data_IF_828979802711
#
_entry.id   IF_828979802711
#
_cell.length_a   1.000
_cell.length_b   1.000
_cell.length_c   1.000
_cell.angle_alpha   90.00
_cell.angle_beta   90.00
_cell.angle_gamma   90.00
#
_symmetry.space_group_name_H-M   'P 1'
#
loop_
_entity.id
_entity.type
_entity.pdbx_description
1 polymer ?
#
# COMPACT_ATOMS: atom_id res chain seq x y z
N UNK A 1 8.94 19.07 14.37
CA UNK A 1 8.45 18.09 13.41
C UNK A 1 9.19 18.22 11.50
N UNK A 2 8.38 18.99 10.81
CA UNK A 2 8.99 18.97 9.17
C UNK A 2 10.21 19.38 9.25
N UNK A 3 11.13 20.51 9.91
CA UNK A 3 12.00 21.05 10.07
C UNK A 3 13.16 19.81 10.31
N UNK A 4 12.49 19.13 11.39
CA UNK A 4 13.77 17.85 11.55
C UNK A 4 13.81 16.31 10.61
N UNK A 5 12.74 16.33 10.04
CA UNK A 5 12.56 15.61 9.20
C UNK A 5 13.25 16.15 7.92
N UNK A 6 13.14 17.21 7.40
CA UNK A 6 14.13 18.21 6.42
C UNK A 6 15.77 18.57 5.98
N UNK A 7 15.95 17.72 8.25
CA UNK A 7 17.21 17.87 7.84
C UNK A 7 17.94 16.89 7.69
N UNK A 8 16.97 16.02 7.73
CA UNK A 8 17.49 14.00 7.61
C UNK A 8 17.50 13.92 5.81
N UNK A 9 17.12 14.99 4.54
CA UNK A 9 17.64 15.06 3.44
C UNK A 9 18.33 15.78 3.23
N UNK A 10 18.74 16.85 3.51
CA UNK A 10 19.63 17.54 3.27
C UNK A 10 21.65 17.24 2.82
N UNK A 11 21.63 17.60 1.72
CA UNK A 11 22.63 17.37 1.26
C UNK A 11 22.86 15.74 0.57
N UNK A 12 21.58 15.07 0.52
CA UNK A 12 21.58 14.01 -0.18
C UNK A 12 21.14 14.33 -1.89
N UNK A 13 21.81 13.19 -2.80
CA UNK A 13 21.38 13.14 -4.21
C UNK A 13 20.44 12.38 -4.38
N UNK A 14 19.82 13.23 -5.45
CA UNK A 14 18.37 12.34 -5.93
C UNK A 14 18.58 12.06 -7.12
N UNK A 15 18.47 10.15 -6.92
CA UNK A 15 18.65 9.53 -8.46
C UNK A 15 17.59 9.00 -8.64
N UNK A 16 17.44 8.06 -9.65
CA UNK A 16 16.35 7.64 -10.72
C UNK A 16 15.50 8.69 -10.92
N UNK A 17 15.69 9.70 -11.93
CA UNK A 17 14.35 10.51 -12.23
C UNK A 17 13.61 10.15 -13.16
N UNK A 18 12.07 11.08 -12.88
CA UNK A 18 11.19 10.73 -13.76
C UNK A 18 11.73 10.80 -15.48
N UNK A 19 10.97 10.06 -16.03
CA UNK A 19 11.11 10.06 -17.18
C UNK A 19 9.67 10.64 -18.38
N UNK A 20 9.98 12.08 -18.76
CA UNK A 20 8.62 11.99 -19.54
C UNK A 20 8.33 11.46 -20.85
N UNK A 21 6.89 10.37 -20.56
CA UNK A 21 6.15 10.10 -21.97
C UNK A 21 5.26 10.92 -22.60
N UNK A 22 5.15 10.82 -23.77
CA UNK A 22 3.78 11.17 -24.50
C UNK A 22 2.57 9.99 -23.94
N UNK A 23 1.23 10.22 -24.38
CA UNK A 23 0.10 9.61 -23.36
C UNK A 23 -0.19 8.31 -24.23
N UNK A 24 0.71 8.65 -25.71
CA UNK A 24 0.10 7.17 -26.63
C UNK A 24 1.32 6.39 -26.81
N UNK A 25 2.35 6.76 -25.78
CA UNK A 25 2.84 5.78 -25.41
C UNK A 25 2.82 4.45 -24.25
N UNK A 26 1.78 5.31 -23.51
CA UNK A 26 0.91 4.11 -22.46
C UNK A 26 -0.26 3.37 -22.74
N UNK A 27 -0.90 4.21 -24.10
CA UNK A 27 -1.43 3.49 -24.58
C UNK A 27 -1.09 2.06 -25.35
N UNK A 28 0.40 2.40 -26.21
CA UNK A 28 0.76 1.05 -27.11
C UNK A 28 1.33 0.40 -25.90
N UNK A 29 2.08 0.87 -24.65
CA UNK A 29 2.26 -0.45 -23.87
C UNK A 29 0.99 -1.34 -22.93
N UNK A 30 0.04 -0.47 -22.92
CA UNK A 30 -1.27 -1.11 -22.53
C UNK A 30 -1.76 -2.09 -23.54
N UNK A 31 -1.83 -1.61 -25.01
CA UNK A 31 -2.33 -2.92 -25.82
C UNK A 31 -1.40 -3.68 -26.39
N UNK A 32 -0.35 -3.23 -26.18
CA UNK A 32 0.95 -4.99 -26.31
C UNK A 32 0.82 -5.44 -25.14
N UNK A 33 0.48 -4.85 -23.45
CA UNK A 33 0.05 -6.14 -22.63
C UNK A 33 -1.46 -6.83 -22.63
N UNK A 34 -2.10 -6.26 -23.34
CA UNK A 34 -3.63 -7.05 -23.39
C UNK A 34 -3.46 -7.67 -24.67
N UNK A 35 -2.86 -7.28 -25.48
CA UNK A 35 -3.02 -8.49 -26.69
C UNK A 35 -1.73 -9.80 -26.73
N UNK A 36 -0.76 -9.62 -25.40
CA UNK A 36 -0.24 -10.84 -25.03
C UNK A 36 -1.07 -11.80 -23.84
N UNK A 37 -1.99 -10.95 -22.85
CA UNK A 37 -2.88 -11.41 -21.71
C UNK A 37 -3.96 -12.23 -22.95
N UNK A 38 -4.68 -11.78 -23.71
CA UNK A 38 -6.05 -12.29 -24.00
C UNK A 38 -5.79 -13.60 -25.06
N UNK A 39 -3.77 -14.23 -25.17
CA UNK A 39 -4.12 -15.32 -26.01
C UNK A 39 -4.60 -15.91 -24.54
N UNK A 40 -4.77 -16.02 -23.59
CA UNK A 40 -4.84 -16.69 -22.59
C UNK A 40 -6.42 -16.79 -22.39
N UNK A 41 -6.75 -18.23 -22.82
CA UNK A 41 -7.84 -18.53 -22.07
C UNK A 41 -8.63 -18.83 -20.81
N UNK A 42 -7.40 -18.62 -20.20
CA UNK A 42 -7.68 -18.27 -18.54
C UNK A 42 -7.89 -16.98 -18.12
N UNK A 43 -7.49 -16.07 -18.87
CA UNK A 43 -7.83 -14.79 -18.22
C UNK A 43 -9.10 -14.25 -18.80
N UNK A 44 -10.04 -14.10 -17.75
CA UNK A 44 -11.40 -13.52 -17.78
C UNK A 44 -12.02 -12.68 -17.92
N UNK A 45 -11.03 -11.49 -17.39
CA UNK A 45 -11.18 -10.11 -17.47
C UNK A 45 -9.68 -9.17 -16.91
N UNK A 46 -9.66 -7.90 -17.43
CA UNK A 46 -8.86 -7.09 -17.25
C UNK A 46 -9.20 -6.09 -16.93
N UNK A 47 -8.57 -4.87 -15.67
CA UNK A 47 -9.11 -3.89 -15.61
C UNK A 47 -7.94 -2.60 -15.14
N UNK A 48 -8.14 -1.85 -15.39
CA UNK A 48 -7.20 -0.58 -14.95
C UNK A 48 -7.75 -0.03 -13.81
N UNK A 49 -6.74 0.35 -12.82
CA UNK A 49 -6.81 0.77 -11.48
C UNK A 49 -6.46 2.49 -11.59
N UNK A 50 -7.29 3.25 -11.44
CA UNK A 50 -7.32 4.73 -11.31
C UNK A 50 -6.89 5.23 -12.85
N UNK A 51 -6.25 6.34 -12.62
CA UNK A 51 -5.66 6.97 -14.65
C UNK A 51 -3.99 7.50 -14.40
N UNK A 52 -3.92 7.76 -15.96
CA UNK A 52 -2.58 8.06 -15.88
C UNK A 52 -2.89 10.20 -16.06
N UNK A 53 -2.44 10.51 -14.71
CA UNK A 53 -2.68 11.65 -14.70
C UNK A 53 -1.56 12.51 -15.06
N UNK A 54 -0.47 12.13 -14.80
CA UNK A 54 1.17 12.60 -15.47
C UNK A 54 1.63 11.71 -16.01
N UNK A 55 1.67 12.41 -17.13
CA UNK A 55 2.88 11.02 -17.95
C UNK A 55 3.82 10.96 -17.50
N UNK A 56 4.86 10.02 -17.46
CA UNK A 56 6.24 10.24 -16.86
C UNK A 56 6.05 9.79 -15.14
N UNK A 57 5.14 10.17 -14.19
CA UNK A 57 5.27 9.85 -13.05
C UNK A 57 4.01 8.88 -12.77
N UNK A 58 3.32 8.84 -13.92
CA UNK A 58 2.04 7.98 -13.52
C UNK A 58 2.72 6.74 -13.68
N UNK A 59 1.60 5.41 -13.61
CA UNK A 59 2.21 4.10 -13.95
C UNK A 59 0.98 3.32 -14.29
N UNK A 60 0.81 2.35 -15.16
CA UNK A 60 -0.26 1.36 -15.04
C UNK A 60 -0.56 0.44 -14.36
N UNK A 61 -1.43 0.33 -13.49
CA UNK A 61 -2.04 -0.38 -11.96
C UNK A 61 -3.11 -1.36 -12.96
N UNK A 62 -2.81 -2.59 -13.07
CA UNK A 62 -3.81 -3.82 -14.01
C UNK A 62 -4.43 -4.81 -12.28
N UNK A 63 -5.86 -5.04 -12.78
CA UNK A 63 -6.17 -6.31 -12.39
C UNK A 63 -6.87 -6.90 -13.30
N UNK A 64 -5.85 -8.44 -13.17
CA UNK A 64 -6.04 -9.19 -13.73
C UNK A 64 -6.71 -10.50 -13.15
N UNK A 65 -8.30 -10.39 -13.84
CA UNK A 65 -8.92 -11.49 -12.69
C UNK A 65 -8.99 -12.76 -13.92
N UNK A 66 -8.57 -14.17 -13.22
CA UNK A 66 -8.45 -15.55 -13.83
C UNK A 66 -9.41 -15.90 -13.93
N UNK A 67 -9.51 -16.92 -14.64
CA UNK A 67 -10.36 -18.53 -14.65
C UNK A 67 -9.15 -19.05 -13.59
N UNK A 68 -10.11 -20.54 -13.05
CA UNK A 68 -9.46 -21.18 -12.26
C UNK A 68 -7.74 -22.16 -13.66
N UNK A 69 -6.73 -22.06 -13.04
CA UNK A 69 -5.97 -22.55 -13.94
C UNK A 69 -4.15 -22.54 -13.80
N UNK A 70 -3.95 -21.28 -13.93
CA UNK A 70 -2.55 -20.88 -14.51
C UNK A 70 -1.79 -20.68 -13.38
N UNK A 71 -0.53 -21.75 -12.98
CA UNK A 71 0.06 -21.21 -11.89
C UNK A 71 1.43 -20.30 -12.16
N UNK A 72 1.50 -20.10 -13.94
CA UNK A 72 3.22 -19.61 -13.89
C UNK A 72 2.45 -18.55 -14.58
N UNK A 73 1.15 -17.69 -14.43
CA UNK A 73 0.96 -16.21 -14.97
C UNK A 73 1.73 -15.21 -14.42
N UNK A 74 2.53 -15.05 -13.44
CA UNK A 74 3.52 -14.06 -13.52
C UNK A 74 5.04 -14.29 -13.86
N UNK A 75 5.36 -15.45 -13.84
CA UNK A 75 6.62 -15.77 -14.86
C UNK A 75 6.35 -15.58 -16.24
N UNK A 76 5.60 -15.54 -16.84
CA UNK A 76 5.23 -15.64 -18.43
C UNK A 76 4.75 -14.04 -18.70
N UNK A 77 4.05 -13.71 -18.00
CA UNK A 77 3.25 -12.37 -18.39
C UNK A 77 3.36 -11.13 -17.25
N UNK A 78 4.28 -11.27 -16.01
CA UNK A 78 4.59 -10.59 -15.61
C UNK A 78 5.69 -9.43 -16.06
N UNK A 79 5.09 -8.62 -15.45
CA UNK A 79 6.04 -6.67 -15.62
C UNK A 79 7.90 -7.09 -16.42
N UNK A 80 8.14 -8.04 -15.89
CA UNK A 80 9.33 -8.92 -16.04
C UNK A 80 10.14 -8.86 -17.60
N UNK A 81 9.10 -9.14 -17.70
CA UNK A 81 8.90 -9.64 -19.78
C UNK A 81 8.98 -8.75 -20.30
N UNK A 82 8.39 -7.39 -19.83
CA UNK A 82 8.49 -6.07 -20.93
C UNK A 82 9.74 -5.73 -21.54
N UNK A 83 9.85 -4.88 -22.31
CA UNK A 83 10.82 -3.81 -22.25
C UNK A 83 10.97 -3.05 -21.56
N UNK A 84 12.43 -2.41 -20.84
CA UNK A 84 12.78 -1.93 -19.76
C UNK A 84 11.77 -0.69 -19.52
N UNK A 85 11.63 0.19 -21.13
CA UNK A 85 10.39 1.47 -20.95
C UNK A 85 9.03 0.85 -20.28
N UNK A 86 8.57 -0.37 -21.25
CA UNK A 86 7.16 -0.52 -20.47
C UNK A 86 7.12 -0.79 -19.27
N UNK A 87 8.36 -1.90 -18.83
CA UNK A 87 8.39 -2.10 -17.48
C UNK A 87 8.57 -0.73 -16.42
N UNK A 88 9.20 0.28 -16.88
CA UNK A 88 9.09 1.49 -16.16
C UNK A 88 8.02 2.14 -16.64
N UNK A 89 6.53 1.68 -17.20
CA UNK A 89 5.40 2.58 -17.48
C UNK A 89 4.49 1.34 -16.40
N UNK A 90 4.84 -0.01 -15.97
CA UNK A 90 3.94 -0.56 -15.17
C UNK A 90 4.36 -0.37 -13.44
N UNK A 91 5.82 -0.09 -13.77
CA UNK A 91 6.33 0.31 -11.88
C UNK A 91 6.25 -1.66 -11.34
N UNK A 92 5.28 -2.27 -11.45
CA UNK A 92 5.13 -3.36 -10.59
C UNK A 92 4.12 -4.15 -11.46
N UNK A 93 3.88 -5.15 -11.13
CA UNK A 93 3.28 -6.55 -11.59
C UNK A 93 1.86 -6.41 -11.35
N UNK A 94 0.48 -6.35 -12.29
CA UNK A 94 -0.94 -6.56 -11.71
C UNK A 94 -1.11 -7.21 -10.73
N UNK A 95 -2.28 -6.76 -9.96
CA UNK A 95 -2.91 -7.33 -9.16
C UNK A 95 -3.88 -8.72 -9.60
N UNK A 96 -3.47 -10.13 -9.34
CA UNK A 96 -3.89 -10.90 -9.94
C UNK A 96 -4.82 -11.93 -8.78
N UNK A 97 -6.05 -11.59 -9.32
CA UNK A 97 -7.03 -12.67 -8.52
C UNK A 97 -8.17 -13.36 -9.16
N UNK A 98 -8.84 -14.31 -8.18
CA UNK A 98 -10.28 -14.92 -8.99
C UNK A 98 -11.16 -14.30 -8.89
N UNK A 99 -12.27 -14.48 -9.67
CA UNK A 99 -13.46 -13.63 -9.67
C UNK A 99 -13.99 -13.57 -8.70
N UNK A 100 -14.10 -14.43 -7.52
CA UNK A 100 -15.31 -14.22 -6.18
C UNK A 100 -13.87 -13.03 -5.11
N UNK A 101 -12.75 -12.91 -5.43
CA UNK A 101 -12.04 -12.17 -4.86
C UNK A 101 -12.01 -10.69 -5.39
N UNK A 102 -12.43 -10.44 -6.89
CA UNK A 102 -12.53 -9.27 -7.54
C UNK A 102 -13.91 -8.60 -7.02
N UNK A 103 -14.63 -9.77 -6.73
CA UNK A 103 -15.80 -8.86 -6.15
C UNK A 103 -16.10 -8.42 -5.11
N UNK A 104 -14.92 -8.97 -4.22
CA UNK A 104 -14.81 -8.09 -3.03
C UNK A 104 -13.57 -7.04 -2.62
N UNK A 105 -13.43 -6.79 -4.03
CA UNK A 105 -11.78 -5.97 -4.30
C UNK A 105 -12.37 -4.39 -3.07
N UNK A 106 -13.11 -4.21 -2.96
CA UNK A 106 -13.47 -2.74 -2.30
C UNK A 106 -13.65 -3.04 -0.69
N UNK A 107 -13.50 -4.31 -0.29
CA UNK A 107 -13.29 -4.75 1.26
C UNK A 107 -11.82 -5.32 1.46
N UNK A 108 -10.98 -5.10 0.45
CA UNK A 108 -9.64 -5.40 0.70
C UNK A 108 -8.61 -4.74 0.35
N UNK A 109 -8.98 -3.79 -0.65
CA UNK A 109 -8.02 -2.40 -1.45
C UNK A 109 -9.07 -1.61 -1.83
N UNK A 110 -7.78 -0.20 -1.25
CA UNK A 110 -8.42 0.65 -1.36
C UNK A 110 -9.33 1.53 -2.60
N UNK A 111 -9.82 0.70 -3.61
CA UNK A 111 -10.16 1.73 -4.69
C UNK A 111 -11.70 2.16 -4.73
N UNK A 112 -11.71 3.40 -5.58
CA UNK A 112 -13.18 3.83 -5.76
C UNK A 112 -13.76 2.96 -6.86
N UNK A 113 -14.84 2.95 -7.06
CA UNK A 113 -15.80 2.46 -8.35
C UNK A 113 -15.38 2.80 -9.35
N UNK A 114 -15.07 4.22 -9.27
CA UNK A 114 -14.95 5.18 -10.81
C UNK A 114 -13.84 5.29 -11.14
N UNK A 115 -12.57 4.73 -10.29
CA UNK A 115 -11.18 4.38 -10.52
C UNK A 115 -10.95 3.44 -11.36
N UNK A 116 -12.12 2.67 -11.58
CA UNK A 116 -11.57 0.91 -12.08
C UNK A 116 -12.51 0.74 -13.46
N UNK A 117 -11.71 1.19 -14.15
CA UNK A 117 -11.77 0.83 -15.96
C UNK A 117 -11.46 -0.58 -16.17
N UNK A 118 -12.77 -0.90 -17.14
CA UNK A 118 -13.10 -2.05 -17.64
C UNK A 118 -12.14 -2.17 -19.02
N UNK A 119 -10.84 -2.62 -18.96
CA UNK A 119 -9.80 -3.06 -20.41
C UNK A 119 -10.31 -4.17 -21.74
N UNK A 120 -10.95 -5.17 -20.84
CA UNK A 120 -11.24 -6.28 -22.00
C UNK A 120 -11.79 -7.44 -20.87
N UNK A 121 -12.12 -8.68 -21.57
CA UNK A 121 -12.96 -9.51 -21.32
C UNK A 121 -14.08 -9.43 -20.54
N UNK A 122 -15.06 -10.32 -19.25
CA UNK A 122 -16.21 -10.24 -19.09
C UNK A 122 -16.34 -8.99 -18.12
N UNK A 123 -17.21 -7.97 -18.18
CA UNK A 123 -18.00 -7.22 -17.22
C UNK A 123 -18.15 -8.12 -16.02
N UNK A 124 -17.54 -8.49 -15.14
CA UNK A 124 -17.58 -8.89 -13.55
C UNK A 124 -18.54 -8.33 -12.58
N UNK A 125 -19.38 -9.17 -12.15
CA UNK A 125 -20.76 -8.42 -11.12
C UNK A 125 -19.11 -8.09 -9.78
N UNK A 126 -19.79 -7.07 -8.64
CA UNK A 126 -19.09 -6.65 -7.44
C UNK A 126 -20.20 -6.82 -6.51
N UNK A 127 -19.82 -6.96 -5.66
CA UNK A 127 -20.59 -6.88 -4.09
C UNK A 127 -21.17 -5.52 -4.31
N UNK A 128 -22.13 -5.09 -3.69
CA UNK A 128 -22.44 -3.66 -3.74
C UNK A 128 -21.68 -3.49 -2.12
N UNK A 129 -21.67 -2.12 -2.32
CA UNK A 129 -21.23 -0.86 -1.16
C UNK A 129 -22.04 -1.47 -0.55
N UNK A 130 -21.65 -1.67 1.08
CA UNK A 130 -22.06 -1.53 2.06
C UNK A 130 -22.43 -0.55 2.96
N UNK A 131 -23.55 -0.37 3.88
CA UNK A 131 -23.34 0.64 4.59
C UNK A 131 -22.45 0.39 5.82
N UNK A 132 -21.46 -0.15 5.75
CA UNK A 132 -19.72 -0.79 6.33
C UNK A 132 -19.09 0.08 5.61
N UNK A 133 -19.30 0.87 4.45
CA UNK A 133 -18.03 1.22 3.61
C UNK A 133 -17.14 2.14 4.24
N UNK A 134 -17.65 3.04 4.95
CA UNK A 134 -17.13 3.92 5.38
C UNK A 134 -16.11 3.63 6.69
N UNK A 135 -16.54 2.80 7.36
CA UNK A 135 -15.82 1.85 8.22
C UNK A 135 -14.51 0.82 7.74
N UNK A 136 -14.51 0.43 6.71
CA UNK A 136 -13.80 -0.17 5.50
C UNK A 136 -12.84 0.27 5.50
N UNK A 137 -13.05 1.91 4.86
CA UNK A 137 -12.09 2.52 4.48
C UNK A 137 -11.27 3.24 5.53
N UNK A 138 -11.78 3.41 6.96
CA UNK A 138 -10.93 3.84 8.20
C UNK A 138 -10.03 2.63 8.35
N UNK A 139 -10.23 1.07 8.07
CA UNK A 139 -9.39 -0.12 8.18
C UNK A 139 -8.18 -0.11 6.97
N UNK A 140 -8.78 0.13 6.02
CA UNK A 140 -7.69 0.71 4.77
C UNK A 140 -6.74 1.61 5.08
N UNK A 141 -7.44 2.75 5.74
CA UNK A 141 -6.17 3.83 6.21
C UNK A 141 -4.93 3.81 7.02
N UNK A 142 -6.12 3.29 8.11
CA UNK A 142 -5.06 2.23 9.01
C UNK A 142 -4.16 1.14 8.84
N UNK A 143 -4.74 0.52 7.78
CA UNK A 143 -3.19 0.02 6.89
C UNK A 143 -2.44 0.65 6.66
N UNK A 144 -2.81 1.29 5.67
CA UNK A 144 -1.81 2.00 4.36
C UNK A 144 -1.11 2.70 5.29
N UNK A 145 -0.92 3.46 6.35
CA UNK A 145 -0.64 4.10 7.19
C UNK A 145 0.66 3.71 8.19
N UNK A 146 0.63 1.82 8.63
CA UNK A 146 1.01 1.27 9.35
C UNK A 146 1.97 0.34 8.23
N UNK A 147 1.43 -0.08 7.22
CA UNK A 147 2.18 -0.93 6.23
C UNK A 147 2.85 -0.22 5.02
N UNK A 148 2.38 1.19 4.16
CA UNK A 148 2.95 1.42 3.42
C UNK A 148 3.86 2.70 3.30
N UNK A 149 2.70 4.00 3.87
CA UNK A 149 3.37 4.89 4.07
C UNK A 149 5.11 5.26 4.55
N UNK A 150 4.91 4.40 5.83
CA UNK A 150 6.54 4.91 6.64
C UNK A 150 7.47 3.76 5.88
N UNK A 151 6.84 2.91 5.17
CA UNK A 151 8.39 2.21 4.76
C UNK A 151 9.29 2.49 3.40
N UNK A 152 8.17 3.11 2.53
CA UNK A 152 8.11 3.58 1.72
C UNK A 152 9.63 5.06 1.77
N UNK A 153 8.77 6.02 2.74
CA UNK A 153 9.28 7.02 2.93
C UNK A 153 10.55 6.42 3.65
N UNK A 154 10.85 5.66 4.57
CA UNK A 154 12.30 5.23 5.55
C UNK A 154 13.65 4.44 4.72
N UNK A 155 12.69 3.31 3.43
CA UNK A 155 13.98 3.22 2.88
C UNK A 155 14.44 3.53 1.79
N UNK A 156 13.47 4.53 1.36
CA UNK A 156 14.02 5.38 -0.60
C UNK A 156 14.02 6.64 0.37
N UNK A 157 13.87 7.15 0.88
CA UNK A 157 13.70 8.48 1.37
C UNK A 157 14.81 9.00 1.98
N UNK A 158 14.85 8.92 3.40
CA UNK A 158 14.89 9.10 4.64
C UNK A 158 16.10 8.24 5.12
N UNK A 159 16.41 6.96 4.96
CA UNK A 159 17.76 6.17 5.34
C UNK A 159 18.73 5.57 3.96
N UNK A 160 18.67 5.71 2.86
CA UNK A 160 19.44 5.50 1.73
C UNK A 160 20.41 6.43 1.84
N UNK A 161 21.61 6.40 1.09
CA UNK A 161 22.26 7.22 1.30
C UNK A 161 21.92 8.19 -0.24
N UNK A 162 21.01 8.05 -1.15
CA UNK A 162 20.34 8.75 -2.21
C UNK A 162 18.86 8.79 -2.13
N UNK A 163 18.59 10.00 -2.23
CA UNK A 163 16.74 9.72 -2.65
C UNK A 163 16.13 9.20 -3.58
N UNK A 164 15.56 8.00 -4.13
CA UNK A 164 15.15 7.70 -4.99
C UNK A 164 13.55 8.59 -5.02
N UNK A 165 14.02 9.60 -6.46
CA UNK A 165 12.93 9.94 -7.09
C UNK A 165 11.55 9.72 -7.16
N UNK A 166 11.54 8.60 -7.48
CA UNK A 166 10.63 7.90 -8.49
C UNK A 166 9.86 7.39 -7.24
N UNK A 167 10.25 6.53 -6.43
CA UNK A 167 9.52 5.83 -5.29
C UNK A 167 9.25 7.09 -4.21
N UNK A 168 9.98 8.21 -3.75
CA UNK A 168 9.58 9.13 -3.46
C UNK A 168 8.35 9.74 -3.39
N UNK A 169 7.94 9.99 -5.22
CA UNK A 169 7.00 10.19 -5.96
C UNK A 169 5.69 9.88 -5.67
N UNK A 170 6.11 8.27 -5.53
CA UNK A 170 4.54 7.35 -5.39
C UNK A 170 4.80 7.03 -3.79
N UNK A 171 5.58 7.56 -3.40
CA UNK A 171 4.97 7.63 -1.80
C UNK A 171 4.58 8.71 -1.06
N UNK A 172 4.73 9.76 -1.70
CA UNK A 172 3.72 11.22 -1.67
C UNK A 172 2.47 11.35 -2.19
N UNK A 173 2.52 10.43 -3.29
CA UNK A 173 1.03 9.99 -4.39
C UNK A 173 -0.21 8.78 -2.94
N UNK A 174 1.22 8.04 -2.48
CA UNK A 174 0.55 6.95 -1.56
C UNK A 174 -0.40 7.57 -0.51
N UNK A 175 0.46 8.85 -0.08
CA UNK A 175 -0.27 9.77 0.80
C UNK A 175 -0.76 10.98 0.51
N UNK A 176 -1.12 10.83 -0.66
CA UNK A 176 -2.21 11.98 -1.32
C UNK A 176 -3.84 11.13 -0.85
N UNK A 177 -3.03 9.39 -1.32
CA UNK A 177 -4.20 8.55 -1.88
C UNK A 177 -5.09 8.22 0.03
N UNK A 178 -3.94 8.23 0.79
CA UNK A 178 -4.34 8.07 2.16
C UNK A 178 -5.47 9.73 2.36
N UNK A 179 -4.76 10.30 2.89
CA UNK A 179 -5.63 11.79 2.80
C UNK A 179 -7.10 11.62 1.75
N UNK A 180 -7.04 11.44 0.63
CA UNK A 180 -8.66 11.69 0.03
C UNK A 180 -9.21 10.01 0.82
N UNK A 181 -8.98 9.11 1.69
CA UNK A 181 -9.41 8.19 2.00
C UNK A 181 -10.09 8.95 3.41
N UNK A 182 -9.13 9.33 3.81
CA UNK A 182 -9.89 10.40 5.49
C UNK A 182 -10.62 11.33 4.79
N UNK A 183 -10.63 12.03 3.89
CA UNK A 183 -11.68 13.06 3.72
C UNK A 183 -13.09 12.69 3.56
N UNK A 184 -12.90 11.35 2.66
CA UNK A 184 -14.33 10.31 2.66
C UNK A 184 -14.64 9.99 3.71
N UNK A 185 -13.82 9.48 4.69
CA UNK A 185 -14.39 8.81 6.33
C UNK A 185 -14.81 10.26 6.40
N UNK A 186 -14.57 11.40 6.87
CA UNK A 186 -15.11 12.38 7.57
C UNK A 186 -16.37 13.27 7.04
N UNK A 187 -16.52 12.56 5.71
CA UNK A 187 -17.12 13.75 4.79
C UNK A 187 -16.89 14.99 4.85
N UNK A 188 -15.80 15.68 4.99
CA UNK A 188 -15.54 16.62 5.03
C UNK A 188 -14.89 17.66 3.66
N UNK A 189 -14.90 18.79 3.70
CA UNK A 189 -14.39 19.20 2.15
C UNK A 189 -13.04 19.22 1.89
N UNK A 190 -11.97 20.11 1.32
CA UNK A 190 -11.04 20.05 1.01
C UNK A 190 -10.50 21.40 2.02
N UNK A 191 -10.70 22.05 2.56
CA UNK A 191 -9.79 23.45 3.13
C UNK A 191 -9.69 22.88 4.28
N UNK A 192 -9.28 21.36 4.99
CA UNK A 192 -8.46 20.79 5.72
C UNK A 192 -6.96 21.01 5.82
N UNK A 193 -5.83 21.08 6.40
CA UNK A 193 -4.36 20.69 6.27
C UNK A 193 -4.23 20.11 5.26
N UNK A 194 -4.71 18.76 5.50
CA UNK A 194 -4.46 17.39 4.55
C UNK A 194 -4.90 17.59 2.93
N UNK A 195 -6.12 18.14 2.70
CA UNK A 195 -6.39 18.58 1.64
C UNK A 195 -5.81 19.42 0.96
N UNK A 196 -5.62 20.64 1.45
CA UNK A 196 -4.60 21.68 1.04
C UNK A 196 -2.85 21.09 0.34
N UNK A 197 -2.26 20.17 1.42
CA UNK A 197 -1.47 19.95 1.21
C UNK A 197 -1.26 18.60 -0.23
N UNK A 198 -2.47 17.99 -0.23
CA UNK A 198 -3.05 16.96 -1.40
C UNK A 198 -3.12 18.04 -2.75
N UNK A 199 -3.42 18.85 -2.96
CA UNK A 199 -4.37 20.00 -3.98
C UNK A 199 -2.56 20.54 -4.18
N UNK A 200 -1.70 20.88 -3.45
CA UNK A 200 -0.60 21.81 -4.06
C UNK A 200 -0.03 20.78 -4.34
N UNK A 201 0.54 19.44 -3.80
CA UNK A 201 1.32 18.36 -4.64
C UNK A 201 0.68 17.80 -5.62
N UNK A 202 -0.88 17.38 -6.13
CA UNK A 202 -1.24 17.16 -7.20
C UNK A 202 -0.61 18.41 -7.95
N UNK A 203 -1.17 19.46 -8.10
CA UNK A 203 -0.64 20.73 -9.06
C UNK A 203 0.85 20.77 -9.36
N UNK A 204 1.67 20.48 -8.40
CA UNK A 204 2.79 20.83 -8.38
C UNK A 204 3.46 19.64 -9.15
N UNK A 205 3.03 18.32 -8.94
CA UNK A 205 2.81 17.07 -9.86
C UNK A 205 2.64 17.50 -11.62
N UNK A 206 1.95 18.58 -11.65
CA UNK A 206 1.04 18.87 -13.61
C UNK A 206 2.63 19.77 -13.89
N UNK A 207 3.10 20.44 -13.18
CA UNK A 207 4.21 21.40 -13.39
C UNK A 207 5.63 20.48 -13.76
N UNK A 208 5.82 19.11 -13.44
CA UNK A 208 7.30 18.46 -12.67
C UNK A 208 8.29 18.82 -13.72
N UNK A 209 7.30 18.29 -14.87
CA UNK A 209 8.49 18.61 -16.48
C UNK A 209 8.70 19.27 -16.76
N UNK A 210 8.19 20.50 -16.64
CA UNK A 210 8.75 22.14 -16.66
C UNK A 210 9.95 22.65 -15.81
N UNK A 211 10.04 21.82 -14.90
CA UNK A 211 11.18 22.48 -14.01
C UNK A 211 12.56 22.26 -13.97
N UNK A 212 13.32 22.84 -14.05
CA UNK A 212 14.89 22.03 -13.91
C UNK A 212 15.32 20.84 -13.06
N UNK A 213 16.10 20.14 -12.92
CA UNK A 213 16.39 19.16 -12.09
C UNK A 213 16.72 19.41 -10.55
N UNK A 214 17.23 20.59 -10.32
CA UNK A 214 17.29 21.00 -9.33
C UNK A 214 16.52 21.29 -8.03
N UNK A 215 14.91 22.00 -9.05
CA UNK A 215 14.20 22.88 -8.71
C UNK A 215 13.27 21.49 -8.15
N UNK A 216 13.08 20.82 -9.30
CA UNK A 216 12.60 19.25 -8.75
C UNK A 216 13.53 18.72 -7.86
N UNK A 217 14.87 18.22 -7.37
CA UNK A 217 14.95 17.93 -6.30
C UNK A 217 14.17 18.82 -4.82
N UNK A 218 14.87 20.17 -4.93
CA UNK A 218 13.97 20.67 -3.64
C UNK A 218 13.01 20.53 -3.26
N UNK A 219 11.76 20.32 -4.67
CA UNK A 219 10.44 20.59 -4.00
C UNK A 219 10.48 19.27 -3.66
N UNK A 220 10.78 17.96 -4.26
CA UNK A 220 10.43 16.51 -3.69
C UNK A 220 10.84 16.65 -2.06
N UNK A 221 12.55 16.73 -1.98
CA UNK A 221 12.53 17.15 -0.53
C UNK A 221 11.95 17.60 0.51
N UNK A 222 10.88 18.72 -0.06
CA UNK A 222 10.26 19.29 0.67
C UNK A 222 8.71 18.94 1.08
N UNK A 223 8.26 18.29 -0.25
CA UNK A 223 7.08 17.66 -0.11
C UNK A 223 7.34 16.43 0.77
N UNK A 224 8.13 15.50 0.51
CA UNK A 224 8.54 14.17 1.53
C UNK A 224 8.63 14.59 2.84
N UNK A 225 9.11 15.61 3.29
CA UNK A 225 9.17 16.28 4.84
C UNK A 225 7.92 16.69 5.39
N UNK A 226 6.92 17.16 4.65
CA UNK A 226 5.84 17.86 4.74
C UNK A 226 5.10 16.41 4.78
N UNK A 227 4.93 15.48 3.59
CA UNK A 227 3.93 14.62 3.25
C UNK A 227 4.03 13.08 5.13
N UNK A 228 5.77 13.55 5.55
CA UNK A 228 6.02 12.29 6.29
C UNK A 228 5.10 12.84 7.57
N UNK A 229 5.48 14.03 8.12
CA UNK A 229 4.79 14.91 9.11
C UNK A 229 3.70 14.51 9.29
N UNK A 230 2.67 15.15 7.75
CA UNK A 230 1.29 15.50 8.01
C UNK A 230 0.97 13.95 8.03
N UNK A 231 1.20 12.62 8.06
CA UNK A 231 1.59 11.59 7.87
C UNK A 231 0.67 10.91 9.48
N UNK A 232 2.30 11.63 10.41
CA UNK A 232 2.25 11.74 11.73
C UNK A 232 0.66 11.91 12.19
N UNK A 233 0.73 13.63 11.72
CA UNK A 233 -0.30 13.67 12.11
C UNK A 233 -2.03 13.44 12.10
N UNK A 234 -1.60 12.84 10.68
CA UNK A 234 -2.85 11.87 10.23
C UNK A 234 -3.31 10.46 11.53
N UNK A 235 -1.90 10.16 11.41
CA UNK A 235 -2.20 8.88 12.66
C UNK A 235 -2.98 9.23 13.80
N UNK A 236 -2.63 10.55 14.55
CA UNK A 236 -3.55 10.77 15.32
C UNK A 236 -4.80 10.88 15.51
N UNK A 237 -5.11 11.70 14.31
CA UNK A 237 -6.59 11.81 14.04
C UNK A 237 -7.43 9.93 13.73
N UNK A 238 -6.62 9.40 13.18
CA UNK A 238 -7.01 8.31 13.08
C UNK A 238 -7.13 7.82 14.58
N UNK A 239 -6.44 7.86 14.93
CA UNK A 239 -6.25 6.93 16.67
C UNK A 239 -7.17 7.31 16.96
N UNK A 240 -7.53 8.48 16.97
CA UNK A 240 -8.85 9.37 18.32
C UNK A 240 -10.16 8.72 17.51
N UNK A 241 -10.30 8.29 16.25
CA UNK A 241 -11.46 8.02 15.28
C UNK A 241 -11.45 6.18 15.91
N UNK A 242 -10.68 5.47 15.62
CA UNK A 242 -10.42 4.39 16.27
C UNK A 242 -10.69 4.54 17.50
N UNK A 243 -10.25 4.75 18.63
CA UNK A 243 -10.48 4.69 19.99
C UNK A 243 -12.05 5.56 20.32
N UNK A 244 -12.41 6.11 19.82
CA UNK A 244 -14.07 7.02 19.87
C UNK A 244 -15.25 6.55 19.61
N UNK A 245 -15.22 5.49 18.13
CA UNK A 245 -15.51 4.40 17.44
C UNK A 245 -15.25 3.03 17.26
N UNK A 246 -13.97 2.83 17.73
CA UNK A 246 -14.36 1.45 17.37
C UNK A 246 -13.58 0.55 18.39
N UNK A 247 -12.90 0.76 19.31
CA UNK A 247 -12.31 -0.03 20.62
C UNK A 247 -13.30 0.55 21.98
N UNK A 248 -13.46 -0.05 22.77
CA UNK A 248 -13.27 0.01 24.41
C UNK A 248 -12.39 0.47 24.72
N UNK A 249 -12.24 0.80 26.02
CA UNK A 249 -10.64 1.47 26.39
C UNK A 249 -10.31 -0.33 27.24
N UNK A 250 -9.01 -0.25 26.86
CA UNK A 250 -7.99 -1.58 26.64
C UNK A 250 -7.04 -0.93 27.47
N UNK A 251 -6.33 -1.18 28.53
CA UNK A 251 -5.59 -1.79 29.44
C UNK A 251 -4.21 -2.60 28.18
N UNK A 252 -4.38 -2.30 27.11
CA UNK A 252 -2.96 -3.28 26.21
C UNK A 252 -1.71 -2.40 27.03
N UNK A 253 -0.82 -3.45 27.58
CA UNK A 253 0.57 -2.91 28.00
C UNK A 253 1.37 -2.46 26.49
N UNK A 254 2.31 -2.14 26.10
CA UNK A 254 3.48 -1.80 25.03
C UNK A 254 3.39 -2.97 24.18
N UNK A 255 3.48 -2.48 23.27
CA UNK A 255 3.41 -3.62 22.17
C UNK A 255 4.54 -3.49 21.45
N UNK A 256 5.55 -4.34 21.23
CA UNK A 256 6.72 -4.33 20.33
C UNK A 256 6.92 -5.25 19.34
N UNK A 257 7.25 -5.61 18.00
CA UNK A 257 7.64 -6.87 17.22
C UNK A 257 8.23 -5.73 15.75
N UNK A 258 8.63 -6.71 15.19
CA UNK A 258 8.85 -6.72 13.91
C UNK A 258 8.61 -7.21 12.73
N UNK A 259 8.63 -6.43 11.94
CA UNK A 259 7.76 -6.69 10.44
C UNK A 259 8.37 -5.85 9.17
N UNK A 260 8.87 -6.66 7.67
CA UNK A 260 9.25 -6.20 6.99
C UNK A 260 10.74 -5.79 7.63
N UNK A 261 11.68 -5.97 7.90
CA UNK A 261 12.57 -5.66 8.82
C UNK A 261 12.89 -4.56 9.81
N UNK A 262 11.56 -3.90 10.01
CA UNK A 262 11.45 -2.41 10.68
C UNK A 262 10.80 -3.50 11.96
N UNK A 263 11.24 -2.63 13.21
CA UNK A 263 10.65 -2.44 14.32
C UNK A 263 9.72 -1.54 14.91
N UNK A 264 8.61 -2.27 14.90
CA UNK A 264 6.94 -1.33 15.17
C UNK A 264 7.21 -1.26 17.14
N UNK A 265 6.94 -0.38 17.32
CA UNK A 265 6.42 0.39 18.70
C UNK A 265 5.17 0.61 18.84
N UNK A 266 4.25 0.53 20.04
CA UNK A 266 2.83 0.87 20.46
C UNK A 266 2.92 1.09 21.70
N UNK A 267 2.45 2.12 21.83
CA UNK A 267 2.13 3.49 23.23
C UNK A 267 0.97 3.65 23.35
N UNK A 268 0.36 3.73 24.39
CA UNK A 268 -0.74 4.34 25.08
C UNK A 268 -0.41 5.77 25.01
N UNK A 269 0.45 6.21 25.32
CA UNK A 269 1.12 7.98 25.52
C UNK A 269 1.93 7.95 24.16
N UNK A 270 1.26 8.52 23.28
CA UNK A 270 1.60 8.64 21.42
C UNK A 270 1.18 10.34 21.37
N UNK A 271 2.67 10.84 20.76
CA UNK A 271 2.34 11.97 20.24
C UNK A 271 3.13 11.97 18.63
N UNK A 272 2.22 12.78 17.77
CA UNK A 272 2.99 13.16 16.39
C UNK A 272 5.00 13.52 16.23
N UNK A 273 5.21 14.24 17.05
CA UNK A 273 5.98 15.07 17.29
C UNK A 273 7.24 13.95 18.00
N UNK A 274 6.54 13.07 18.94
CA UNK A 274 7.31 12.20 19.68
C UNK A 274 7.54 11.01 18.35
N UNK A 275 6.84 10.66 18.13
CA UNK A 275 6.45 9.53 16.69
C UNK A 275 7.78 10.14 15.68
N UNK A 276 7.78 11.22 15.37
CA UNK A 276 8.90 11.69 14.33
C UNK A 276 10.06 11.49 14.61
N UNK A 277 10.57 12.26 15.92
CA UNK A 277 11.85 12.34 16.63
C UNK A 277 12.26 10.59 16.40
N UNK A 278 11.12 9.63 16.91
CA UNK A 278 11.55 8.26 17.12
C UNK A 278 12.04 7.70 15.84
N UNK A 279 11.02 7.90 14.53
CA UNK A 279 11.49 7.54 13.55
C UNK A 279 12.88 8.35 12.97
N UNK A 280 12.78 9.38 13.31
CA UNK A 280 14.37 10.21 12.66
C UNK A 280 15.55 9.23 13.55
N UNK A 281 15.43 9.06 14.61
CA UNK A 281 17.19 8.79 15.27
C UNK A 281 17.17 7.03 15.71
N UNK A 282 15.95 6.25 15.68
CA UNK A 282 15.96 4.53 15.44
C UNK A 282 15.24 4.54 14.42
N UNK A 283 15.75 3.00 14.10
CA UNK A 283 15.60 2.46 13.00
C UNK A 283 14.01 1.73 13.04
N UNK A 284 13.06 2.60 14.00
CA UNK A 284 11.86 1.91 14.47
C UNK A 284 10.83 2.62 13.82
N UNK A 285 9.54 2.37 14.10
CA UNK A 285 8.15 3.05 13.80
C UNK A 285 7.91 3.00 15.54
N UNK A 286 7.05 4.19 16.07
CA UNK A 286 6.26 4.94 17.37
C UNK A 286 4.76 4.78 16.38
N UNK A 287 3.83 4.05 16.97
CA UNK A 287 2.43 4.14 16.50
C UNK A 287 1.07 4.27 17.96
N UNK A 288 0.25 4.68 17.98
CA UNK A 288 -0.50 4.49 18.89
C UNK A 288 -1.06 3.53 19.37
N UNK A 289 -1.29 2.76 20.05
CA UNK A 289 -2.01 1.70 20.79
C UNK A 289 -3.04 0.98 20.12
N UNK A 290 -4.11 2.30 19.35
CA UNK A 290 -5.36 1.47 19.23
C UNK A 290 -5.08 1.04 17.27
N UNK A 291 -4.05 1.01 16.92
CA UNK A 291 -3.23 0.80 16.10
C UNK A 291 -2.71 -0.43 16.16
N UNK A 292 -2.07 -1.57 17.25
CA UNK A 292 -2.12 -2.60 17.76
C UNK A 292 -3.75 -3.50 18.27
N UNK A 293 -4.82 -2.55 18.36
CA UNK A 293 -5.27 -3.41 18.61
C UNK A 293 -6.24 -3.40 17.38
N UNK A 294 -6.44 -2.41 16.26
CA UNK A 294 -6.85 -2.97 15.15
C UNK A 294 -6.60 -4.05 14.23
N UNK A 295 -4.96 -4.52 14.83
CA UNK A 295 -4.64 -5.09 14.07
C UNK A 295 -4.69 -6.88 15.06
N UNK A 296 -4.76 -6.85 16.16
CA UNK A 296 -5.30 -7.00 17.71
C UNK A 296 -6.86 -7.87 17.03
N UNK A 297 -7.50 -7.03 16.46
CA UNK A 297 -8.86 -7.32 15.84
C UNK A 297 -9.03 -8.66 15.30
N UNK A 298 -7.72 -8.82 14.00
CA UNK A 298 -7.53 -10.14 13.01
C UNK A 298 -7.39 -11.27 14.00
N UNK A 299 -6.95 -11.21 15.10
CA UNK A 299 -6.06 -12.46 15.67
C UNK A 299 -7.35 -13.54 15.45
N UNK A 300 -8.13 -13.20 15.37
CA UNK A 300 -9.47 -14.19 15.78
C UNK A 300 -9.70 -14.87 14.91
N UNK A 301 -9.45 -14.44 13.18
CA UNK A 301 -9.71 -15.02 12.00
C UNK A 301 -8.63 -16.51 11.97
N UNK A 302 -9.55 -17.17 11.79
CA UNK A 302 -9.11 -18.88 11.13
C UNK A 302 -7.47 -18.73 9.96
N UNK A 303 -7.79 -17.99 9.06
CA UNK A 303 -7.35 -17.79 7.62
C UNK A 303 -5.67 -17.11 8.45
N UNK A 304 -4.80 -17.11 7.38
CA UNK A 304 -3.77 -16.79 6.81
C UNK A 304 -3.49 -15.14 8.04
N UNK A 305 -3.90 -14.60 7.61
CA UNK A 305 -3.81 -13.26 8.73
C UNK A 305 -4.22 -13.53 9.71
N UNK A 306 -4.38 -14.03 10.03
CA UNK A 306 -5.05 -14.30 11.73
C UNK A 306 -3.97 -14.85 12.23
N UNK A 307 -3.65 -16.31 11.22
CA UNK A 307 -2.26 -16.91 12.24
C UNK A 307 -1.18 -15.98 12.19
N UNK A 308 -0.91 -15.15 10.99
CA UNK A 308 0.33 -13.97 11.29
C UNK A 308 0.21 -13.43 12.39
N UNK A 309 -1.02 -12.60 12.41
CA UNK A 309 -1.05 -12.04 13.85
C UNK A 309 -1.04 -12.72 15.20
N UNK A 310 -1.25 -14.17 15.45
CA UNK A 310 -1.25 -14.38 16.16
C UNK A 310 0.28 -15.02 16.57
N UNK A 311 1.16 -15.33 15.33
CA UNK A 311 2.45 -15.73 15.58
C UNK A 311 3.42 -14.34 15.85
N UNK A 312 2.92 -13.14 15.29
CA UNK A 312 3.85 -11.88 15.63
C UNK A 312 3.71 -11.05 17.13
N UNK A 313 1.84 -11.51 17.42
CA UNK A 313 1.78 -10.14 18.36
C UNK A 313 0.89 -11.10 19.54
N UNK A 314 1.58 -13.01 19.61
CA UNK A 314 0.31 -13.71 20.33
C UNK A 314 1.05 -13.79 22.08
N UNK A 315 2.30 -13.32 22.56
CA UNK A 315 2.52 -12.89 23.76
C UNK A 315 1.62 -11.77 23.83
N UNK A 316 0.69 -10.65 23.49
CA UNK A 316 -0.02 -9.52 24.04
C UNK A 316 -1.37 -10.18 24.66
N UNK A 317 -1.35 -9.94 26.06
CA UNK A 317 -2.45 -10.85 27.02
C UNK A 317 -3.61 -10.44 26.64
N UNK A 318 -4.36 -9.82 25.65
CA UNK A 318 -5.68 -9.38 25.70
C UNK A 318 -6.32 -10.30 24.88
N UNK A 319 -7.51 -10.70 24.95
CA UNK A 319 -8.46 -11.25 23.80
C UNK A 319 -8.89 -10.31 23.02
N UNK A 320 -9.05 -10.36 21.36
CA UNK A 320 -9.82 -9.59 20.81
C UNK A 320 -11.23 -9.04 21.13
N UNK A 321 -11.66 -10.20 21.13
CA UNK A 321 -13.45 -9.86 21.04
C UNK A 321 -13.71 -9.00 22.36
N UNK A 322 -13.29 -8.05 23.29
CA UNK A 322 -13.40 -7.90 24.20
C UNK A 322 -13.56 -6.68 24.26
N UNK A 323 -12.48 -5.91 23.53
CA UNK A 323 -12.30 -4.49 22.92
C UNK A 323 -13.35 -4.04 21.80
N UNK A 324 -13.31 -4.79 20.57
CA UNK A 324 -14.14 -4.12 19.78
C UNK A 324 -15.35 -3.74 20.06
N UNK A 325 -15.82 -2.68 19.60
CA UNK A 325 -17.69 -2.15 19.79
C UNK A 325 -18.20 -3.21 19.40
N UNK A 326 -19.27 -3.48 18.79
CA UNK A 326 -20.75 -4.10 18.27
C UNK A 326 -20.60 -3.59 17.11
N UNK A 327 -20.72 -2.62 17.03
CA UNK A 327 -21.15 -1.77 15.73
C UNK A 327 -19.66 -1.94 14.57
N UNK A 328 -18.58 -1.95 14.97
CA UNK A 328 -16.91 -2.40 14.34
C UNK A 328 -16.94 -3.47 14.16
N UNK A 329 -17.68 -4.34 14.58
CA UNK A 329 -17.15 -5.74 14.65
C UNK A 329 -18.12 -6.21 13.53
N UNK A 330 -18.92 -6.15 12.83
CA UNK A 330 -19.18 -6.92 11.32
C UNK A 330 -18.01 -6.20 10.29
N UNK A 331 -17.48 -4.88 10.28
CA UNK A 331 -16.52 -4.56 9.18
C UNK A 331 -15.17 -5.04 9.55
N UNK A 332 -14.87 -5.20 10.54
CA UNK A 332 -13.37 -5.87 10.98
C UNK A 332 -13.48 -7.41 10.43
N UNK A 333 -14.78 -8.15 10.30
CA UNK A 333 -15.00 -9.90 9.88
C UNK A 333 -14.98 -9.71 8.54
N UNK A 334 -15.87 -8.83 7.99
CA UNK A 334 -15.80 -8.53 6.78
C UNK A 334 -14.63 -7.96 5.92
N UNK A 335 -13.82 -7.62 6.34
CA UNK A 335 -12.49 -6.84 5.62
C UNK A 335 -11.29 -8.15 6.35
N UNK A 336 -11.30 -8.78 7.27
CA UNK A 336 -10.48 -10.08 7.42
C UNK A 336 -10.94 -11.34 6.93
N UNK A 337 -12.00 -11.84 6.09
CA UNK A 337 -12.65 -12.63 5.69
C UNK A 337 -11.96 -11.99 4.15
N UNK A 338 -12.34 -11.20 3.34
CA UNK A 338 -12.01 -10.60 2.17
C UNK A 338 -10.06 -10.71 2.09
N UNK A 339 -9.07 -9.99 2.75
CA UNK A 339 -7.83 -10.21 3.08
C UNK A 339 -7.35 -11.45 3.73
N UNK A 340 -8.34 -12.66 3.95
CA UNK A 340 -7.81 -14.18 4.11
C UNK A 340 -7.96 -14.45 2.06
N UNK A 341 -8.98 -14.19 1.86
CA UNK A 341 -9.71 -14.70 0.87
C UNK A 341 -8.49 -14.41 0.03
N UNK A 342 -8.34 -12.91 -0.24
CA UNK A 342 -6.77 -12.42 -1.36
C UNK A 342 -5.51 -13.03 -1.08
N UNK A 343 -5.10 -12.85 0.18
CA UNK A 343 -3.69 -13.68 0.94
C UNK A 343 -3.49 -15.36 0.46
N UNK A 344 -4.98 -15.99 0.31
CA UNK A 344 -5.07 -17.86 0.26
C UNK A 344 -4.46 -17.68 -1.18
N UNK A 345 -5.63 -16.82 -2.24
CA UNK A 345 -5.63 -16.94 -3.40
C UNK A 345 -3.95 -17.36 -4.24
N UNK A 346 -2.95 -16.07 -4.13
CA UNK A 346 -2.05 -16.06 -4.78
C UNK A 346 -1.15 -17.09 -4.32
N UNK A 347 -0.76 -17.33 -3.38
CA UNK A 347 0.82 -18.47 -3.05
C UNK A 347 -0.22 -20.05 -3.36
N UNK A 348 -1.33 -20.11 -3.56
CA UNK A 348 -1.75 -21.58 -3.92
C UNK A 348 -2.07 -21.66 -5.01
N UNK A 349 -1.87 -20.84 -5.85
CA UNK A 349 -2.18 -20.77 -7.23
C UNK A 349 -0.84 -20.55 -8.24
N UNK A 350 0.03 -19.15 -7.62
CA UNK A 350 1.02 -18.84 -8.18
C UNK A 350 2.54 -19.15 -7.50
N UNK A 351 2.61 -19.73 -6.49
CA UNK A 351 3.44 -19.71 -5.63
C UNK A 351 4.46 -18.29 -5.09
N UNK A 352 3.49 -17.09 -5.38
CA UNK A 352 3.79 -15.71 -4.84
C UNK A 352 3.14 -15.00 -3.69
N UNK A 353 3.98 -14.94 -2.79
CA UNK A 353 3.54 -14.18 -1.98
C UNK A 353 2.55 -12.85 -2.35
N UNK A 354 1.15 -13.07 -1.83
CA UNK A 354 0.54 -11.31 -2.09
C UNK A 354 1.17 -10.24 -1.65
N UNK A 355 0.41 -9.17 -2.16
CA UNK A 355 1.55 -7.66 -1.86
C UNK A 355 1.43 -7.56 -0.85
N UNK A 356 2.72 -7.43 0.10
CA UNK A 356 2.63 -7.32 1.47
C UNK A 356 2.26 -6.35 2.28
N UNK A 357 1.76 -4.85 1.33
CA UNK A 357 1.10 -3.76 1.87
C UNK A 357 -0.15 -4.33 2.37
N UNK A 358 -0.54 -5.10 1.61
CA UNK A 358 -2.43 -5.59 1.96
C UNK A 358 -2.64 -6.48 2.77
N UNK A 359 -1.24 -7.23 2.93
CA UNK A 359 -1.39 -8.39 3.65
C UNK A 359 -0.40 -8.68 5.26
N UNK A 360 -0.43 -7.22 5.47
CA UNK A 360 0.58 -7.32 6.97
C UNK A 360 1.78 -7.41 6.75
N UNK A 361 2.85 -7.96 6.37
CA UNK A 361 3.57 -8.42 5.26
C UNK A 361 3.67 -10.32 6.03
N UNK A 362 2.48 -10.94 6.05
CA UNK A 362 1.75 -12.38 6.27
C UNK A 362 2.99 -13.11 5.60
N UNK A 363 3.53 -14.01 5.91
CA UNK A 363 4.39 -14.66 5.25
C UNK A 363 4.18 -16.14 4.75
N UNK A 364 2.66 -16.59 5.64
CA UNK A 364 2.29 -18.22 5.73
C UNK A 364 1.49 -18.52 4.29
N UNK A 365 1.88 -17.42 3.40
CA UNK A 365 0.85 -17.58 2.23
C UNK A 365 1.95 -18.33 1.26
N UNK A 366 3.29 -18.19 1.51
CA UNK A 366 4.80 -18.59 0.82
C UNK A 366 5.46 -19.98 1.63
N UNK A 367 5.32 -21.02 0.84
CA UNK A 367 5.93 -22.32 1.71
C UNK A 367 7.53 -21.97 1.90
N UNK A 368 8.08 -22.31 3.03
CA UNK A 368 9.63 -22.83 2.68
C UNK A 368 9.77 -22.84 2.02
N UNK A 369 9.55 -23.65 1.00
CA UNK A 369 10.38 -23.79 -0.44
C UNK A 369 10.37 -22.76 -1.53
N UNK A 370 8.76 -22.21 -1.42
CA UNK A 370 8.16 -20.84 -1.90
C UNK A 370 9.68 -19.86 -1.65
N UNK A 371 9.53 -19.57 -0.26
CA UNK A 371 10.96 -18.44 0.08
C UNK A 371 12.47 -18.83 -0.47
N UNK A 372 12.59 -19.52 -0.50
CA UNK A 372 14.00 -20.65 -0.94
C UNK A 372 13.98 -20.34 -2.54
N UNK A 373 13.02 -20.39 -3.26
CA UNK A 373 12.86 -20.48 -5.02
C UNK A 373 12.82 -18.76 -5.10
N UNK A 374 12.24 -18.38 -4.46
CA UNK A 374 11.93 -16.64 -4.55
C UNK A 374 13.52 -16.21 -3.93
N UNK A 375 13.89 -16.42 -2.94
CA UNK A 375 15.31 -16.16 -2.63
C UNK A 375 16.63 -16.63 -3.59
N UNK A 376 16.63 -17.52 -4.14
CA UNK A 376 17.26 -18.55 -5.19
C UNK A 376 17.28 -17.58 -6.50
N UNK A 377 15.91 -17.13 -6.95
CA UNK A 377 15.52 -16.58 -8.47
C UNK A 377 16.16 -15.14 -8.01
N UNK A 378 16.01 -14.82 -6.93
CA UNK A 378 16.56 -12.95 -6.91
C UNK A 378 18.22 -13.15 -7.12
N UNK A 379 18.42 -13.90 -6.41
CA UNK A 379 19.85 -14.39 -6.27
C UNK A 379 20.65 -14.41 -7.54
N UNK A 380 19.78 -15.50 -8.48
CA UNK A 380 20.11 -15.63 -10.20
C UNK A 380 19.78 -14.54 -10.70
N UNK A 381 18.65 -13.84 -10.60
CA UNK A 381 18.51 -12.57 -11.36
C UNK A 381 19.52 -11.37 -11.36
N UNK A 382 20.29 -11.48 -9.99
CA UNK A 382 21.06 -10.47 -9.77
C UNK A 382 22.18 -10.42 -10.17
N UNK A 383 23.16 -12.04 -10.44
CA UNK A 383 24.04 -12.39 -11.02
C UNK A 383 23.78 -12.23 -12.64
N UNK A 384 23.04 -12.71 -13.19
CA UNK A 384 22.74 -12.20 -14.47
C UNK A 384 22.33 -10.82 -15.07
N UNK A 385 21.89 -9.34 -14.44
CA UNK A 385 21.40 -8.36 -14.25
C UNK A 385 23.04 -7.78 -14.56
N UNK A 386 23.97 -8.94 -13.96
CA UNK A 386 25.56 -8.39 -13.67
C UNK A 386 27.06 -8.58 -14.67
N UNK A 387 26.45 -9.41 -16.11
CA UNK A 387 26.82 -9.80 -16.89
C UNK A 387 26.25 -9.05 -18.25
#
# INVERSE_FOLDING_TARGET
MQDELSQLLVGKAVTNPGREFPLERYEQALSAYLANVARMDTVRAVYQIGSIGVPGLSDIDLVVVLRDGPRDFLHRYGIARLSEEDRYLFSHDPLIIEARTFAKLHLWYPVREQDLKHLAGETLPRDPMTELQNRIKLLHLAQCLLCYQFQMFRHHTYFGETIDQRVSENAIKGFCNSVALWLDVKGSATDSKFGSFRDRYLDFRKTWFRLDAGSRARALTTYAAQASALAFELIGEVDSELRSNWFKPVSLGEIEFQMGGDRFSFKSVWAPAAAARHFATTQGLLFPLSFAAFMLAYRESRGSIGRHVRAKFGAAAATPVQFIRPEAASAVALHIEALDEYSNFNPRRFRVGPNPFVTFWAPYSTSRAVRAFNRGYNKLRRLVDQV
#
